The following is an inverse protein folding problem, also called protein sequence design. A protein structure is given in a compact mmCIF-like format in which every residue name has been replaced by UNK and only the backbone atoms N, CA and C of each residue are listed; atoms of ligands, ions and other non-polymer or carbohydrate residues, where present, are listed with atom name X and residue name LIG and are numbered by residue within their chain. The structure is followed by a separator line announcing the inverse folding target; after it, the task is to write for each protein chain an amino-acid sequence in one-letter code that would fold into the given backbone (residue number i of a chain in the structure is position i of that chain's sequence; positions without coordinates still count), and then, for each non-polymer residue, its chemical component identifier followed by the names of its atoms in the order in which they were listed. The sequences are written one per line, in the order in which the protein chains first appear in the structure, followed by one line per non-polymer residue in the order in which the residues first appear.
data_IF_215827115288
#
_entry.id   IF_215827115288
#
_cell.length_a   1.000
_cell.length_b   1.000
_cell.length_c   1.000
_cell.angle_alpha   90.00
_cell.angle_beta   90.00
_cell.angle_gamma   90.00
#
_symmetry.space_group_name_H-M   'P 1'
#
loop_
_entity.id
_entity.type
_entity.pdbx_description
1 polymer ?
#
# COMPACT_ATOMS: atom_id res chain seq x y z
N UNK A 1 21.45 10.55 18.43
CA UNK A 1 21.57 9.52 17.32
C UNK A 1 19.90 10.58 16.65
N UNK A 2 19.69 11.05 15.87
CA UNK A 2 18.36 11.63 15.52
C UNK A 2 17.79 10.69 15.04
N UNK A 3 16.40 10.20 15.69
CA UNK A 3 15.17 9.22 15.26
C UNK A 3 13.67 10.41 14.47
N UNK A 4 14.58 11.60 13.23
CA UNK A 4 13.57 11.75 12.59
C UNK A 4 13.18 11.73 11.25
N UNK A 5 13.53 10.23 11.32
CA UNK A 5 13.01 9.95 9.79
C UNK A 5 11.92 8.91 9.43
N UNK A 6 10.92 8.74 10.81
CA UNK A 6 10.06 7.58 10.69
C UNK A 6 9.02 8.20 10.86
N UNK A 7 8.85 9.62 11.03
CA UNK A 7 7.60 10.15 10.85
C UNK A 7 8.28 11.36 10.07
N UNK A 8 7.17 11.77 9.17
CA UNK A 8 7.86 13.54 7.72
C UNK A 8 7.22 13.10 6.75
N UNK A 9 6.86 14.40 6.41
CA UNK A 9 6.49 15.00 4.96
C UNK A 9 7.64 15.65 4.44
N UNK A 10 7.71 15.10 3.37
CA UNK A 10 8.59 15.80 2.35
C UNK A 10 7.85 16.20 1.45
N UNK A 11 8.42 17.62 0.89
CA UNK A 11 7.08 18.17 -0.46
C UNK A 11 7.97 19.35 -0.98
N UNK A 12 8.09 19.30 -2.39
CA UNK A 12 8.87 19.91 -3.40
C UNK A 12 7.64 19.42 -4.65
N UNK A 13 8.28 20.60 -5.60
CA UNK A 13 7.74 20.85 -6.92
C UNK A 13 6.39 19.82 -7.36
N UNK A 14 5.28 20.68 -6.53
CA UNK A 14 4.13 20.01 -7.02
C UNK A 14 3.99 18.44 -6.58
N UNK A 15 4.38 17.85 -5.50
CA UNK A 15 4.38 16.43 -5.23
C UNK A 15 4.76 16.83 -3.28
N UNK A 16 4.34 15.91 -2.74
CA UNK A 16 4.54 15.71 -1.23
C UNK A 16 4.36 14.32 -1.47
N UNK A 17 4.94 13.79 -0.18
CA UNK A 17 5.26 12.30 -0.14
C UNK A 17 5.38 12.43 1.51
N UNK A 18 4.46 12.08 2.76
CA UNK A 18 3.43 11.54 3.91
C UNK A 18 3.79 9.77 4.05
N UNK A 19 4.83 10.18 5.44
CA UNK A 19 4.29 8.51 6.23
C UNK A 19 3.07 8.45 6.77
N UNK A 20 2.29 7.73 6.44
CA UNK A 20 0.93 7.09 7.22
C UNK A 20 1.26 6.53 8.69
N UNK A 21 1.02 7.29 9.77
CA UNK A 21 1.17 6.77 11.15
C UNK A 21 -0.05 5.64 11.69
N UNK A 22 -1.13 6.03 11.07
CA UNK A 22 -2.49 5.79 11.25
C UNK A 22 -3.03 4.52 10.91
N UNK A 23 -2.24 4.51 9.65
CA UNK A 23 -3.10 2.84 8.72
C UNK A 23 -2.31 1.71 9.08
N UNK A 24 -3.44 0.58 9.23
CA UNK A 24 -3.42 -0.54 9.72
C UNK A 24 -3.31 -1.43 8.50
N UNK A 25 -2.77 -2.11 8.70
CA UNK A 25 -2.65 -3.05 7.36
C UNK A 25 -2.86 -4.61 7.58
N UNK A 26 -3.74 -5.43 7.16
CA UNK A 26 -3.40 -7.15 7.26
C UNK A 26 -2.95 -7.77 5.30
N UNK A 27 -2.32 -9.16 5.84
CA UNK A 27 -2.81 -9.54 4.61
C UNK A 27 -3.92 -10.88 5.20
N UNK A 28 -4.66 -10.76 3.63
CA UNK A 28 -5.41 -11.79 3.85
C UNK A 28 -4.80 -13.12 2.76
N UNK A 29 -4.30 -13.72 3.36
CA UNK A 29 -3.85 -14.95 2.90
C UNK A 29 -4.73 -16.33 2.64
N UNK A 30 -4.42 -17.13 1.00
CA UNK A 30 -5.45 -17.74 0.13
C UNK A 30 -4.55 -19.18 -0.05
N UNK A 31 -5.04 -20.04 -0.33
CA UNK A 31 -4.71 -21.03 -1.18
C UNK A 31 -5.34 -20.91 -3.02
N UNK A 32 -6.62 -20.77 -2.59
CA UNK A 32 -7.32 -20.35 -4.52
C UNK A 32 -8.21 -18.95 -3.62
N UNK A 33 -8.21 -18.72 -4.56
CA UNK A 33 -9.30 -17.23 -4.95
C UNK A 33 -11.11 -17.76 -4.75
N UNK A 34 -11.20 -18.83 -5.30
CA UNK A 34 -12.77 -19.42 -5.26
C UNK A 34 -12.97 -20.72 -4.18
N UNK A 35 -12.19 -20.46 -2.85
CA UNK A 35 -12.39 -21.02 -1.73
C UNK A 35 -13.40 -20.52 -0.56
N UNK A 36 -13.58 -20.96 0.48
CA UNK A 36 -14.37 -21.01 1.63
C UNK A 36 -13.62 -19.21 2.35
N UNK A 37 -12.91 -19.20 2.37
CA UNK A 37 -11.82 -18.08 2.69
C UNK A 37 -12.34 -16.90 2.37
N UNK A 38 -12.11 -16.94 0.64
CA UNK A 38 -12.32 -15.65 -0.24
C UNK A 38 -13.98 -15.50 -0.20
N UNK A 39 -14.45 -16.60 -0.27
CA UNK A 39 -16.27 -16.10 0.23
C UNK A 39 -16.74 -15.64 1.46
N UNK A 40 -15.35 -15.55 2.45
CA UNK A 40 -15.90 -15.16 3.80
C UNK A 40 -15.40 -13.84 3.49
N UNK A 41 -14.56 -13.42 2.59
CA UNK A 41 -13.73 -12.56 2.37
C UNK A 41 -14.81 -11.60 1.60
N UNK A 42 -15.93 -11.86 0.64
CA UNK A 42 -16.87 -11.45 0.28
C UNK A 42 -18.23 -10.93 0.88
N UNK A 43 -18.13 -12.25 2.21
CA UNK A 43 -19.23 -11.70 2.54
C UNK A 43 -19.15 -10.58 3.74
N UNK A 44 -17.90 -10.66 4.19
CA UNK A 44 -17.18 -9.18 5.05
C UNK A 44 -17.14 -8.00 5.09
N UNK A 45 -16.77 -7.89 3.28
CA UNK A 45 -16.15 -6.37 2.83
C UNK A 45 -17.49 -6.14 1.42
N UNK A 46 -18.41 -7.27 1.07
CA UNK A 46 -19.39 -6.72 0.17
C UNK A 46 -18.70 -7.01 -1.04
N UNK A 47 -17.20 -7.10 -1.46
CA UNK A 47 -17.20 -7.60 -2.73
C UNK A 47 -15.96 -8.58 -2.86
N UNK A 48 -15.52 -9.24 -3.70
CA UNK A 48 -14.56 -10.50 -4.21
C UNK A 48 -13.57 -9.86 -3.83
N UNK A 49 -12.08 -10.60 -3.57
CA UNK A 49 -11.03 -10.72 -4.10
C UNK A 49 -10.53 -9.90 -4.90
N UNK A 50 -9.26 -8.60 -4.62
CA UNK A 50 -9.30 -7.75 -5.84
C UNK A 50 -8.38 -8.88 -7.14
N UNK A 51 -8.53 -8.80 -8.50
CA UNK A 51 -8.01 -9.49 -9.45
C UNK A 51 -6.61 -9.00 -9.49
N UNK A 52 -5.87 -9.65 -10.65
CA UNK A 52 -4.15 -9.66 -10.41
C UNK A 52 -4.12 -8.19 -10.98
N UNK A 53 -3.14 -7.88 -10.00
CA UNK A 53 -2.40 -6.20 -10.37
C UNK A 53 -3.70 -5.20 -9.81
N UNK A 54 -5.03 -5.47 -9.30
CA UNK A 54 -5.83 -4.52 -9.07
C UNK A 54 -5.78 -4.08 -7.19
N UNK A 55 -5.98 -2.87 -7.23
CA UNK A 55 -6.10 -2.31 -6.05
C UNK A 55 -7.90 -0.97 -5.83
N UNK A 56 -8.16 -1.68 -5.06
CA UNK A 56 -9.45 -1.43 -5.18
C UNK A 56 -10.06 -0.35 -3.55
N UNK A 57 -10.48 0.70 -3.55
CA UNK A 57 -11.05 1.39 -2.52
C UNK A 57 -12.32 1.21 -2.31
N UNK A 58 -12.87 0.50 -1.26
CA UNK A 58 -14.08 0.81 -0.90
C UNK A 58 -14.70 1.70 0.13
N UNK A 59 -15.08 3.22 -0.51
CA UNK A 59 -15.37 3.61 0.70
C UNK A 59 -16.64 3.84 1.95
N UNK A 60 -17.46 2.99 1.59
CA UNK A 60 -18.32 2.12 2.35
C UNK A 60 -18.18 1.54 4.11
N UNK A 61 -17.04 1.12 3.41
CA UNK A 61 -15.92 -0.05 4.47
C UNK A 61 -15.00 0.57 4.91
N UNK A 62 -14.26 2.07 4.31
CA UNK A 62 -13.21 2.37 4.71
C UNK A 62 -12.32 1.36 4.62
N UNK A 63 -11.86 0.53 3.45
CA UNK A 63 -11.01 -0.40 3.36
C UNK A 63 -10.11 -0.43 1.65
N UNK A 64 -9.66 -0.49 1.68
CA UNK A 64 -8.42 -0.53 0.26
C UNK A 64 -8.13 -1.88 0.16
N UNK A 65 -8.74 -2.90 -0.41
CA UNK A 65 -7.87 -4.08 -0.76
C UNK A 65 -6.94 -4.34 -2.29
N UNK A 66 -5.95 -4.65 -1.78
CA UNK A 66 -4.87 -4.36 -3.03
C UNK A 66 -4.32 -5.76 -3.49
N UNK A 67 -3.95 -6.22 -4.73
CA UNK A 67 -3.39 -7.64 -4.79
C UNK A 67 -2.18 -7.55 -4.64
N UNK A 68 -1.58 -8.26 -3.87
CA UNK A 68 -0.37 -8.44 -3.68
C UNK A 68 0.53 -9.57 -4.18
N UNK A 69 -0.05 -10.68 -4.20
CA UNK A 69 0.75 -11.79 -5.03
C UNK A 69 -0.78 -12.77 -5.23
N UNK A 70 0.13 -14.13 -5.96
CA UNK A 70 -1.53 -15.32 -6.32
C UNK A 70 -2.33 -15.28 -5.23
N UNK A 71 -1.46 -15.72 -4.34
CA UNK A 71 -1.95 -16.10 -2.98
C UNK A 71 -2.12 -15.03 -1.58
N UNK A 72 -2.46 -13.54 -1.91
CA UNK A 72 -1.64 -12.53 -1.11
C UNK A 72 -2.37 -11.75 -1.51
N UNK A 73 -3.77 -10.64 -0.76
CA UNK A 73 -4.48 -9.86 -0.93
C UNK A 73 -3.76 -9.10 0.53
N UNK A 74 -3.81 -7.35 0.66
CA UNK A 74 -3.48 -6.23 1.64
C UNK A 74 -4.69 -5.75 1.52
N UNK A 75 -5.48 -5.91 3.03
CA UNK A 75 -6.29 -5.35 3.82
C UNK A 75 -5.81 -3.83 4.21
N UNK A 76 -6.45 -2.72 3.75
CA UNK A 76 -5.45 -1.57 4.67
C UNK A 76 -6.97 -0.08 4.88
N UNK A 77 -6.58 0.22 6.04
CA UNK A 77 -7.59 0.91 6.27
C UNK A 77 -7.30 1.91 7.96
N UNK A 78 -7.38 2.77 8.17
CA UNK A 78 -6.80 4.46 8.90
C UNK A 78 -7.73 4.02 10.18
N UNK A 79 -8.73 2.61 10.02
CA UNK A 79 -9.16 2.65 11.87
C UNK A 79 -8.93 0.99 12.52
N UNK A 80 -8.48 1.25 13.29
CA UNK A 80 -7.99 -0.48 14.32
C UNK A 80 -9.03 -1.04 14.19
N UNK A 81 -10.11 -0.45 14.95
CA UNK A 81 -11.29 -0.91 15.54
C UNK A 81 -11.98 -2.09 13.88
N UNK A 82 -11.82 -1.41 12.50
CA UNK A 82 -12.48 -1.73 11.35
C UNK A 82 -11.90 -2.94 11.10
N UNK A 83 -10.76 -2.81 11.07
CA UNK A 83 -9.73 -4.26 10.90
C UNK A 83 -9.93 -5.01 11.98
N UNK A 84 -10.27 -4.71 13.00
CA UNK A 84 -10.21 -5.79 14.65
C UNK A 84 -11.87 -6.47 13.64
N UNK A 85 -12.58 -5.62 14.28
CA UNK A 85 -14.28 -6.05 13.00
C UNK A 85 -14.14 -7.20 12.27
N UNK A 86 -12.71 -6.49 10.87
CA UNK A 86 -13.04 -7.24 9.73
C UNK A 86 -12.38 -9.19 9.91
N UNK A 87 -11.07 -9.29 10.77
CA UNK A 87 -10.40 -10.00 11.25
C UNK A 87 -11.51 -10.98 11.95
N UNK A 88 -12.69 -10.59 12.81
CA UNK A 88 -13.00 -11.35 13.75
C UNK A 88 -14.23 -11.61 12.65
N UNK A 89 -14.41 -11.31 11.75
CA UNK A 89 -15.92 -11.70 10.82
C UNK A 89 -15.02 -12.72 10.17
N UNK A 90 -13.47 -12.65 9.80
CA UNK A 90 -12.61 -13.62 8.61
C UNK A 90 -12.88 -14.79 9.56
N UNK A 91 -14.01 -16.15 9.62
CA UNK A 91 -13.21 -17.41 10.15
C UNK A 91 -12.08 -17.97 9.58
N UNK A 92 -10.95 -18.47 9.85
CA UNK A 92 -9.97 -19.15 9.50
C UNK A 92 -10.45 -20.23 9.10
N UNK A 93 -10.11 -20.12 8.02
CA UNK A 93 -10.77 -21.53 6.98
C UNK A 93 -8.98 -22.47 6.71
N UNK A 94 -9.51 -23.58 6.22
CA UNK A 94 -8.42 -24.73 6.31
C UNK A 94 -7.92 -23.89 4.68
N UNK A 95 -8.50 -23.37 3.88
CA UNK A 95 -7.82 -22.48 2.71
C UNK A 95 -7.49 -21.05 2.73
N UNK A 96 -7.38 -20.82 3.98
CA UNK A 96 -7.01 -19.36 4.28
C UNK A 96 -6.91 -18.63 5.34
N UNK A 97 -6.46 -17.64 6.08
CA UNK A 97 -5.79 -16.78 7.18
C UNK A 97 -5.75 -15.08 7.13
N UNK A 98 -5.76 -14.68 8.33
CA UNK A 98 -5.32 -13.31 8.21
C UNK A 98 -4.03 -13.34 8.88
N UNK A 99 -3.13 -12.30 8.38
CA UNK A 99 -1.95 -11.87 8.79
C UNK A 99 -2.43 -10.49 9.67
N UNK A 100 -1.98 -10.10 10.84
CA UNK A 100 -2.23 -8.52 10.91
C UNK A 100 -0.26 -7.91 10.84
N UNK A 101 0.09 -6.91 9.76
CA UNK A 101 1.20 -6.80 9.63
C UNK A 101 1.40 -5.40 9.79
N UNK A 102 0.50 -4.71 10.79
CA UNK A 102 0.47 -3.07 11.22
C UNK A 102 1.91 -2.95 11.63
N UNK A 103 2.75 -2.06 12.30
CA UNK A 103 3.86 -1.77 12.27
C UNK A 103 5.21 -2.39 11.50
N UNK A 104 4.93 -3.62 10.79
CA UNK A 104 6.24 -4.93 9.60
C UNK A 104 5.82 -4.08 8.71
N UNK A 105 4.92 -3.11 8.01
CA UNK A 105 4.84 -2.56 6.93
C UNK A 105 4.49 -1.05 7.28
N UNK A 106 5.03 -0.39 6.15
CA UNK A 106 4.75 1.43 6.06
C UNK A 106 4.34 2.18 5.41
N UNK A 107 3.68 2.66 5.18
CA UNK A 107 3.01 2.89 3.62
C UNK A 107 3.50 4.97 4.16
N UNK A 108 3.65 5.31 2.46
CA UNK A 108 4.44 6.67 2.38
C UNK A 108 3.06 6.83 1.40
N UNK A 109 2.35 7.79 1.26
CA UNK A 109 1.44 8.42 0.88
C UNK A 109 1.79 9.60 -0.55
N UNK A 110 1.98 9.51 -1.19
CA UNK A 110 2.44 10.33 -2.42
C UNK A 110 1.14 11.15 -2.88
N UNK A 111 1.12 12.42 -3.00
CA UNK A 111 -0.10 13.39 -3.47
C UNK A 111 0.54 14.62 -4.47
N UNK A 112 0.31 14.99 -5.57
CA UNK A 112 0.66 15.99 -6.74
C UNK A 112 0.51 15.35 -7.94
N UNK A 113 1.08 16.37 -8.97
CA UNK A 113 1.07 16.27 -10.53
C UNK A 113 1.98 15.70 -11.15
N UNK A 114 3.36 15.30 -9.93
CA UNK A 114 4.75 14.80 -10.48
C UNK A 114 4.75 13.41 -9.30
N UNK A 115 4.02 12.85 -9.65
CA UNK A 115 4.08 11.05 -8.99
C UNK A 115 4.68 10.57 -9.67
N UNK A 116 4.60 10.23 -10.98
CA UNK A 116 4.84 9.18 -12.09
C UNK A 116 6.28 9.34 -12.25
N UNK A 117 6.47 10.80 -12.50
CA UNK A 117 7.87 11.39 -12.31
C UNK A 117 8.71 10.47 -11.23
N UNK A 118 8.75 11.04 -10.28
CA UNK A 118 9.36 10.49 -8.64
C UNK A 118 9.36 8.52 -8.71
N UNK A 119 8.05 7.97 -9.28
CA UNK A 119 8.28 6.57 -9.52
C UNK A 119 9.24 6.10 -10.24
N UNK A 120 9.23 7.10 -11.89
CA UNK A 120 10.14 6.82 -12.63
C UNK A 120 12.10 6.52 -12.83
N UNK A 121 12.14 7.96 -11.78
CA UNK A 121 13.23 8.01 -11.06
C UNK A 121 13.52 6.80 -10.31
N UNK A 122 12.96 6.54 -9.20
CA UNK A 122 12.69 5.59 -8.19
C UNK A 122 13.05 3.96 -8.72
N UNK A 123 12.10 3.58 -9.48
CA UNK A 123 12.63 2.31 -10.16
C UNK A 123 11.70 2.06 -11.38
N UNK A 124 12.02 3.12 -12.17
CA UNK A 124 11.49 2.66 -14.18
C UNK A 124 9.97 3.11 -14.08
N UNK A 125 9.80 3.06 -15.67
CA UNK A 125 8.38 3.55 -15.73
C UNK A 125 7.15 2.01 -15.55
N UNK A 126 7.77 0.85 -14.95
CA UNK A 126 7.50 -0.21 -14.62
C UNK A 126 6.53 0.01 -13.26
N UNK A 127 6.85 0.75 -12.62
CA UNK A 127 7.05 1.37 -10.96
C UNK A 127 5.53 2.12 -10.88
N UNK A 128 4.62 2.34 -12.21
CA UNK A 128 3.87 3.39 -12.20
C UNK A 128 2.75 2.94 -12.03
N UNK A 129 1.96 2.46 -10.93
CA UNK A 129 0.44 2.46 -11.03
C UNK A 129 -0.72 2.75 -11.96
N UNK A 130 -1.25 2.37 -12.68
CA UNK A 130 -2.29 2.99 -13.19
C UNK A 130 -3.44 2.89 -12.02
N UNK A 131 -4.32 4.03 -11.97
CA UNK A 131 -5.87 4.07 -10.94
C UNK A 131 -6.25 3.04 -11.18
N UNK A 132 -6.89 2.36 -10.18
CA UNK A 132 -7.09 0.84 -9.51
C UNK A 132 -6.09 0.04 -10.12
N UNK A 133 -5.08 -0.02 -9.97
CA UNK A 133 -3.91 -0.60 -9.99
C UNK A 133 -2.91 -1.04 -8.74
N UNK A 134 -2.47 -2.09 -8.71
CA UNK A 134 -1.09 -2.05 -7.86
C UNK A 134 0.08 -2.99 -8.45
N UNK A 135 1.19 -2.61 -8.28
CA UNK A 135 2.16 -2.81 -8.92
C UNK A 135 3.39 -2.83 -7.50
N UNK A 136 3.99 -4.38 -7.67
CA UNK A 136 5.00 -4.71 -7.19
C UNK A 136 6.75 -4.33 -7.71
N UNK A 137 6.97 -3.32 -7.13
CA UNK A 137 8.52 -3.12 -8.17
C UNK A 137 9.83 -3.08 -6.96
N UNK A 138 11.01 -3.01 -7.45
CA UNK A 138 11.87 -2.23 -6.78
C UNK A 138 12.14 -0.78 -6.92
N UNK A 139 12.15 0.23 -6.12
CA UNK A 139 12.05 1.41 -5.75
C UNK A 139 13.51 1.51 -4.83
N UNK A 140 14.34 2.46 -5.53
CA UNK A 140 15.54 2.63 -4.50
C UNK A 140 16.10 1.53 -4.26
N UNK A 141 16.00 0.39 -5.02
CA UNK A 141 16.64 -1.35 -4.28
C UNK A 141 15.92 -2.11 -3.32
N UNK A 142 14.61 -0.80 -2.91
CA UNK A 142 14.03 -2.05 -2.42
C UNK A 142 12.75 -2.40 -2.37
N UNK A 143 12.25 -3.58 -2.27
CA UNK A 143 11.41 -4.21 -2.58
C UNK A 143 9.57 -2.49 -1.78
N UNK A 144 9.16 -2.28 -2.82
CA UNK A 144 8.01 -1.65 -2.76
C UNK A 144 7.13 -2.30 -3.49
N UNK A 145 5.84 -2.08 -2.72
CA UNK A 145 4.15 -2.03 -3.63
C UNK A 145 3.63 -0.67 -3.90
N UNK A 146 3.53 -0.31 -4.72
CA UNK A 146 3.11 0.79 -5.09
C UNK A 146 1.19 0.75 -5.38
N UNK A 147 0.60 1.53 -4.86
CA UNK A 147 -0.98 1.07 -5.33
C UNK A 147 -1.61 2.81 -5.47
N UNK A 148 -2.48 2.49 -6.68
CA UNK A 148 -3.44 4.03 -6.64
C UNK A 148 -4.30 4.12 -6.81
N UNK A 149 -5.33 4.17 -5.76
CA UNK A 149 -6.65 4.01 -6.49
C UNK A 149 -8.00 5.25 -6.56
N UNK A 150 -6.93 6.76 -6.78
CA UNK A 150 -7.28 7.78 -7.23
C UNK A 150 -6.51 8.32 -7.59
N UNK A 151 -6.69 9.42 -8.70
CA UNK A 151 -5.68 9.85 -9.11
C UNK A 151 -5.39 11.04 -8.72
N UNK A 152 -3.83 11.51 -8.56
CA UNK A 152 -3.05 12.34 -7.83
C UNK A 152 -3.02 11.75 -6.40
N UNK A 153 -2.95 10.63 -6.46
CA UNK A 153 -2.33 9.62 -5.05
C UNK A 153 -2.44 8.41 -5.61
N UNK A 154 -1.18 8.28 -4.63
CA UNK A 154 -0.23 6.89 -4.46
C UNK A 154 0.34 6.46 -3.59
N UNK A 155 0.08 4.75 -2.97
CA UNK A 155 0.52 4.82 -1.33
C UNK A 155 1.72 3.92 -1.91
N UNK A 156 3.04 4.03 -1.09
CA UNK A 156 3.33 2.91 -1.19
C UNK A 156 4.29 2.12 -0.16
N UNK A 157 4.28 1.44 -0.11
CA UNK A 157 4.20 -0.09 0.62
C UNK A 157 5.44 -0.70 0.71
N UNK A 158 5.83 -0.13 2.27
CA UNK A 158 7.61 -1.01 2.12
C UNK A 158 7.88 -1.36 4.20
N UNK A 159 8.47 -2.31 3.49
CA UNK A 159 9.16 -3.13 5.13
C UNK A 159 9.68 -1.64 5.88
N UNK A 160 9.26 -1.92 7.08
CA UNK A 160 9.92 -0.91 8.44
C UNK A 160 11.47 -0.57 8.05
N UNK A 161 12.08 -1.55 7.98
CA UNK A 161 13.25 -1.26 7.66
C UNK A 161 13.57 -0.56 7.00
N UNK A 162 13.19 -0.57 5.71
CA UNK A 162 13.74 -0.14 4.67
C UNK A 162 13.23 1.41 4.34
N UNK A 163 12.22 2.08 5.51
CA UNK A 163 11.55 2.88 5.26
C UNK A 163 12.28 4.39 5.12
N UNK A 164 13.05 4.41 5.88
CA UNK A 164 14.39 5.50 5.88
C UNK A 164 15.14 5.90 4.77
N UNK A 165 15.70 4.09 3.99
CA UNK A 165 16.44 4.63 3.17
C UNK A 165 15.48 5.18 1.70
N UNK A 166 14.51 4.47 1.72
CA UNK A 166 13.33 4.76 0.85
C UNK A 166 12.98 6.43 0.94
N UNK A 167 12.78 7.24 2.37
CA UNK A 167 12.74 8.18 2.09
C UNK A 167 13.97 9.27 2.16
N UNK A 168 15.09 8.80 2.40
CA UNK A 168 16.44 9.53 1.97
C UNK A 168 16.23 9.82 0.12
N UNK A 169 15.57 8.71 -0.51
CA UNK A 169 15.95 8.96 -1.94
C UNK A 169 14.98 9.33 -2.48
N UNK A 170 13.80 9.77 -2.11
CA UNK A 170 12.29 10.39 -2.24
C UNK A 170 13.27 11.79 -2.31
N UNK A 171 13.49 12.01 -0.74
CA UNK A 171 14.18 13.76 -0.66
C UNK A 171 15.25 13.93 -1.85
N UNK A 172 15.92 13.40 -2.06
CA UNK A 172 17.00 13.28 -2.58
C UNK A 172 16.38 13.74 -4.49
N UNK A 173 15.48 12.85 -4.73
CA UNK A 173 15.11 13.27 -5.80
C UNK A 173 13.91 14.90 -6.11
N UNK A 174 12.86 14.64 -5.15
CA UNK A 174 12.52 15.97 -5.26
C UNK A 174 13.43 17.01 -4.98
N UNK A 175 14.35 17.26 -4.17
CA UNK A 175 15.62 18.18 -4.62
C UNK A 175 16.07 18.63 -6.15
N UNK A 176 16.44 17.53 -7.07
CA UNK A 176 16.64 17.52 -8.27
C UNK A 176 15.62 18.13 -8.93
N UNK A 177 13.79 17.48 -8.54
CA UNK A 177 12.94 18.49 -9.32
C UNK A 177 12.77 20.11 -8.88
N UNK A 178 13.08 20.49 -8.28
CA UNK A 178 13.54 22.04 -7.74
C UNK A 178 14.55 22.91 -8.40
N UNK A 179 15.49 22.08 -8.88
CA UNK A 179 16.53 22.39 -9.54
C UNK A 179 16.84 22.34 -10.74
N UNK A 180 15.44 22.23 -11.20
CA UNK A 180 15.17 22.31 -13.05
C UNK A 180 14.00 23.12 -13.37
#
# INVERSE_FOLDING_TARGET
MDEPLLSGRIAGADLVACVEETMQVATLRYLTRAGAFAESVRAATGTALPEVLEARELPESQLILAWRSPTETLCITRSAARLAELIARLTPAVDGCVVELTGGLRIVRLTGLRIADLLCRLGGTASVPAIGAACRSRMADVPVLALSVRAGETLLLVDRGYLPHLLAWIRETLLDFDAT
#
